data_IF_916277618526
#
_entry.id   IF_916277618526
#
_cell.length_a   1.000
_cell.length_b   1.000
_cell.length_c   1.000
_cell.angle_alpha   90.00
_cell.angle_beta   90.00
_cell.angle_gamma   90.00
#
_symmetry.space_group_name_H-M   'P 1'
#
loop_
_entity.id
_entity.type
_entity.pdbx_description
1 polymer ?
#
# COMPACT_ATOMS: atom_id res chain seq x y z
N UNK A 1 -2.59 20.46 31.75
CA UNK A 1 -2.26 19.47 31.25
C UNK A 1 -2.68 18.36 32.16
N UNK A 2 -3.35 17.12 31.49
CA UNK A 2 -3.90 16.31 31.82
C UNK A 2 -2.63 15.40 31.99
N UNK A 3 -2.16 14.65 33.52
CA UNK A 3 -1.33 13.80 33.90
C UNK A 3 -1.81 12.43 33.39
N UNK A 4 -1.16 11.40 33.34
CA UNK A 4 -1.01 10.55 32.95
C UNK A 4 -1.33 9.53 34.12
N UNK A 5 -2.22 8.57 34.14
CA UNK A 5 -2.07 8.12 35.70
C UNK A 5 -3.21 6.82 35.79
N UNK A 6 -2.48 5.39 36.10
CA UNK A 6 -3.17 4.11 36.60
C UNK A 6 -4.73 4.37 36.87
N UNK A 7 -5.34 3.66 36.20
CA UNK A 7 -6.62 3.30 36.68
C UNK A 7 -7.41 2.07 36.47
N UNK A 8 -8.02 1.91 37.57
CA UNK A 8 -9.01 0.63 37.69
C UNK A 8 -9.61 0.22 36.85
N UNK A 9 -10.12 -1.49 36.39
CA UNK A 9 -10.91 -1.75 35.25
C UNK A 9 -12.23 -1.17 35.21
N UNK A 10 -12.83 -0.82 36.29
CA UNK A 10 -14.48 0.03 36.68
C UNK A 10 -14.37 1.30 35.89
N UNK A 11 -13.51 2.28 36.00
CA UNK A 11 -12.96 3.47 35.42
C UNK A 11 -12.64 3.21 34.05
N UNK A 12 -11.58 2.24 33.66
CA UNK A 12 -11.36 2.18 32.19
C UNK A 12 -12.93 1.85 31.26
N UNK A 13 -13.35 0.69 31.73
CA UNK A 13 -15.18 0.69 31.06
C UNK A 13 -15.91 2.11 30.69
N UNK A 14 -16.02 2.71 32.09
CA UNK A 14 -16.44 3.96 32.20
C UNK A 14 -15.99 5.03 31.60
N UNK A 15 -15.18 4.81 30.83
CA UNK A 15 -13.69 6.10 29.96
C UNK A 15 -14.07 5.41 28.69
N UNK A 16 -13.90 3.75 28.34
CA UNK A 16 -14.10 3.70 26.99
C UNK A 16 -15.77 3.31 26.50
N UNK A 17 -16.73 3.55 27.70
CA UNK A 17 -17.76 4.05 27.17
C UNK A 17 -18.18 5.39 26.47
N UNK A 18 -17.40 6.26 26.69
CA UNK A 18 -17.71 7.58 26.30
C UNK A 18 -17.36 7.92 24.76
N UNK A 19 -16.05 6.83 24.55
CA UNK A 19 -15.39 7.22 22.92
C UNK A 19 -16.31 6.74 21.61
N UNK A 20 -17.49 6.01 21.99
CA UNK A 20 -18.03 5.45 21.08
C UNK A 20 -18.72 3.76 21.50
N UNK A 21 -20.12 3.96 20.14
CA UNK A 21 -20.62 2.42 20.39
C UNK A 21 -19.79 1.43 19.19
N UNK A 22 -19.07 1.87 18.35
CA UNK A 22 -18.31 0.86 17.92
C UNK A 22 -17.25 0.39 18.07
N UNK A 23 -15.99 -0.58 18.41
CA UNK A 23 -14.80 -0.48 18.27
C UNK A 23 -14.41 -2.01 17.48
N UNK A 24 -13.03 -1.29 17.11
CA UNK A 24 -12.60 -2.57 16.17
C UNK A 24 -11.72 -2.71 17.14
N UNK A 25 -11.37 -4.46 17.14
CA UNK A 25 -10.56 -5.57 17.76
C UNK A 25 -9.63 -6.07 16.92
N UNK A 26 -8.22 -5.22 17.38
CA UNK A 26 -6.96 -5.89 16.51
C UNK A 26 -6.07 -6.69 17.18
N UNK A 27 -5.74 -7.63 16.27
CA UNK A 27 -5.31 -9.02 16.91
C UNK A 27 -3.80 -8.83 16.73
N UNK A 28 -3.00 -8.63 18.52
CA UNK A 28 -1.40 -8.39 17.97
C UNK A 28 -0.66 -9.74 17.95
N UNK A 29 0.74 -9.38 17.21
CA UNK A 29 1.38 -10.60 17.28
C UNK A 29 2.23 -10.87 18.54
N UNK A 30 2.25 -12.19 18.60
CA UNK A 30 2.48 -13.09 19.94
C UNK A 30 3.53 -12.40 20.92
N UNK A 31 4.06 -11.59 20.57
CA UNK A 31 5.42 -10.81 21.69
C UNK A 31 4.79 -9.50 22.17
N UNK A 32 3.29 -8.81 21.73
CA UNK A 32 3.29 -8.09 22.16
C UNK A 32 2.16 -8.01 22.80
N UNK A 33 2.08 -7.56 24.26
CA UNK A 33 0.87 -7.39 25.25
C UNK A 33 0.18 -5.79 25.60
N UNK A 34 -0.85 -6.04 24.57
CA UNK A 34 -1.68 -7.33 25.08
C UNK A 34 -2.09 -7.76 23.90
N UNK A 35 -2.31 -9.29 23.97
CA UNK A 35 -3.03 -9.91 22.66
C UNK A 35 -3.70 -9.04 21.67
N UNK A 36 -5.04 -8.69 22.11
CA UNK A 36 -5.55 -7.67 21.31
C UNK A 36 -5.81 -6.30 21.58
N UNK A 37 -5.63 -4.73 20.93
CA UNK A 37 -6.01 -3.76 21.04
C UNK A 37 -7.44 -3.45 20.55
N UNK A 38 -7.81 -2.47 21.90
CA UNK A 38 -9.14 -2.19 21.24
C UNK A 38 -8.82 -0.60 20.91
N UNK A 39 -10.02 -0.25 19.60
CA UNK A 39 -9.81 0.92 18.76
C UNK A 39 -11.03 1.51 18.56
N UNK A 40 -11.69 2.45 19.32
CA UNK A 40 -12.64 3.16 19.67
C UNK A 40 -12.63 3.71 17.81
N UNK A 41 -13.70 3.92 17.10
CA UNK A 41 -14.77 3.98 15.67
C UNK A 41 -15.28 5.74 16.03
N UNK A 42 -14.74 6.49 15.47
CA UNK A 42 -15.41 7.55 15.03
C UNK A 42 -16.89 7.27 14.19
N UNK A 43 -17.82 8.37 14.43
CA UNK A 43 -19.09 7.52 13.87
C UNK A 43 -19.11 7.87 12.45
N UNK A 44 -19.95 7.17 11.60
CA UNK A 44 -19.72 7.30 9.91
C UNK A 44 -20.26 8.30 9.64
N UNK A 45 -19.61 9.51 8.96
CA UNK A 45 -20.36 10.62 8.68
C UNK A 45 -20.66 10.17 6.85
N UNK A 46 -22.15 10.25 6.86
CA UNK A 46 -22.40 9.84 5.56
C UNK A 46 -22.42 11.04 4.00
N UNK A 47 -22.17 11.96 4.94
CA UNK A 47 -22.65 13.42 3.86
C UNK A 47 -22.21 14.51 4.27
N UNK A 48 -20.82 14.56 4.46
CA UNK A 48 -20.36 15.75 5.24
C UNK A 48 -20.21 17.26 4.59
N UNK A 49 -20.41 18.00 5.02
CA UNK A 49 -21.12 19.60 4.71
C UNK A 49 -19.81 20.39 4.46
N UNK A 50 -19.00 19.84 4.07
CA UNK A 50 -17.59 20.53 3.15
C UNK A 50 -16.50 19.72 3.80
N UNK A 51 -15.52 19.83 2.58
CA UNK A 51 -13.99 19.20 2.77
C UNK A 51 -12.97 20.29 3.15
N UNK A 52 -11.74 19.63 3.97
CA UNK A 52 -10.98 20.56 4.06
C UNK A 52 -9.43 19.66 3.89
N UNK A 53 -9.46 18.48 3.82
CA UNK A 53 -8.56 17.79 3.28
C UNK A 53 -8.69 16.11 2.98
N UNK A 54 -7.91 15.29 2.19
CA UNK A 54 -8.21 13.89 1.69
C UNK A 54 -7.17 13.57 2.17
N UNK A 55 -7.10 12.73 2.66
CA UNK A 55 -6.29 11.41 2.67
C UNK A 55 -6.29 10.16 2.04
N UNK A 56 -5.48 9.56 1.25
CA UNK A 56 -5.82 8.31 0.31
C UNK A 56 -4.84 7.37 0.55
N UNK A 57 -5.02 6.24 1.01
CA UNK A 57 -3.71 4.63 0.40
C UNK A 57 -3.54 5.33 -0.84
N UNK A 58 -2.06 4.44 -0.52
CA UNK A 58 -1.16 4.53 -1.94
C UNK A 58 -2.05 3.40 -2.76
N UNK A 59 -1.57 2.01 -2.11
CA UNK A 59 -2.21 0.78 -2.96
C UNK A 59 -3.66 1.06 -3.60
N UNK A 60 -4.30 0.40 -4.09
CA UNK A 60 -5.67 -0.07 -4.47
C UNK A 60 -6.37 1.34 -4.54
N UNK A 61 -6.23 2.45 -4.43
CA UNK A 61 -6.73 4.04 -4.37
C UNK A 61 -5.77 4.80 -5.32
N UNK A 62 -4.41 5.18 -5.02
CA UNK A 62 -3.63 6.05 -6.27
C UNK A 62 -3.21 5.09 -7.22
N UNK A 63 -2.59 4.04 -6.97
CA UNK A 63 -2.24 3.27 -7.55
C UNK A 63 -2.06 1.69 -7.49
N UNK A 64 -1.85 1.02 -8.51
CA UNK A 64 -1.88 -0.24 -8.63
C UNK A 64 -0.32 -0.82 -8.60
N UNK A 65 0.19 -1.36 -7.44
CA UNK A 65 1.38 -2.33 -6.61
C UNK A 65 1.22 -3.78 -6.98
N UNK A 66 -0.44 -4.27 -6.47
CA UNK A 66 -0.75 -6.03 -6.08
C UNK A 66 0.01 -6.67 -7.07
N UNK A 67 -0.19 -6.46 -8.37
CA UNK A 67 0.63 -7.34 -9.11
C UNK A 67 2.22 -7.73 -8.80
N UNK A 68 3.20 -6.63 -8.65
CA UNK A 68 4.32 -6.48 -7.83
C UNK A 68 4.71 -7.36 -6.55
N UNK A 69 3.47 -7.02 -5.48
CA UNK A 69 3.55 -7.91 -4.60
C UNK A 69 2.72 -9.64 -4.62
N UNK A 70 2.45 -9.85 -5.65
CA UNK A 70 1.55 -11.17 -6.18
C UNK A 70 3.33 -11.64 -6.36
N UNK A 71 3.52 -11.30 -7.10
CA UNK A 71 5.06 -11.73 -8.13
C UNK A 71 5.84 -12.25 -7.21
N UNK A 72 5.67 -11.21 -6.43
CA UNK A 72 7.01 -11.80 -4.97
C UNK A 72 6.89 -12.29 -4.02
N UNK A 73 5.42 -12.86 -3.60
CA UNK A 73 5.10 -13.73 -2.91
C UNK A 73 5.08 -14.63 -3.49
N UNK A 74 5.13 -15.00 -5.07
CA UNK A 74 4.85 -16.54 -5.49
C UNK A 74 5.90 -16.60 -5.89
N UNK A 75 7.20 -15.44 -6.16
CA UNK A 75 8.28 -15.98 -6.64
C UNK A 75 9.09 -16.55 -4.69
N UNK A 76 8.43 -15.76 -3.60
CA UNK A 76 9.25 -16.66 -2.30
C UNK A 76 8.53 -18.41 -2.32
N UNK A 77 7.19 -18.23 -2.89
CA UNK A 77 6.54 -19.84 -2.38
C UNK A 77 7.39 -20.73 -3.25
N UNK A 78 7.62 -20.16 -4.64
CA UNK A 78 8.18 -21.20 -5.19
C UNK A 78 9.67 -21.81 -5.30
N UNK A 79 10.47 -20.15 -4.82
CA UNK A 79 11.23 -20.77 -3.67
C UNK A 79 11.54 -21.44 -2.64
N UNK A 80 10.86 -21.76 -1.92
CA UNK A 80 10.98 -22.33 -1.03
C UNK A 80 10.40 -23.99 -1.17
N UNK A 81 9.72 -24.23 -1.95
CA UNK A 81 9.59 -25.42 -2.58
C UNK A 81 9.84 -25.82 -3.72
N UNK A 82 11.13 -25.51 -4.21
CA UNK A 82 11.42 -26.07 -5.42
C UNK A 82 11.02 -25.72 -6.60
N UNK A 83 9.80 -24.91 -6.71
CA UNK A 83 8.83 -24.99 -8.03
C UNK A 83 8.96 -24.02 -8.67
N UNK A 84 9.61 -24.33 -9.46
CA UNK A 84 10.66 -22.13 -10.56
C UNK A 84 10.03 -23.08 -11.85
N UNK A 85 9.54 -24.14 -12.03
CA UNK A 85 8.77 -24.29 -13.25
C UNK A 85 7.33 -23.79 -13.79
N UNK A 86 7.09 -23.49 -15.15
CA UNK A 86 5.32 -23.51 -14.98
C UNK A 86 4.59 -24.71 -14.57
N UNK A 87 5.39 -25.82 -15.33
CA UNK A 87 4.86 -27.33 -15.20
C UNK A 87 5.40 -28.10 -13.78
N UNK A 88 5.56 -26.99 -12.74
CA UNK A 88 5.61 -27.57 -11.45
C UNK A 88 5.16 -26.49 -10.48
N UNK A 89 4.38 -25.32 -11.07
CA UNK A 89 3.92 -24.54 -10.08
C UNK A 89 2.66 -23.78 -11.02
N UNK A 90 1.33 -23.87 -10.90
CA UNK A 90 0.31 -23.23 -11.87
C UNK A 90 -0.19 -22.17 -10.92
N UNK A 91 0.52 -21.32 -10.14
CA UNK A 91 0.41 -20.26 -9.93
C UNK A 91 -0.48 -20.19 -8.46
N UNK A 92 -0.50 -18.92 -7.58
CA UNK A 92 -1.24 -18.97 -6.66
C UNK A 92 -3.02 -19.17 -6.50
N UNK A 93 -3.44 -19.41 -5.83
CA UNK A 93 -4.86 -19.63 -6.19
C UNK A 93 -5.86 -17.91 -5.87
N UNK A 94 -6.31 -17.87 -6.96
CA UNK A 94 -7.00 -16.26 -7.05
C UNK A 94 -8.44 -16.69 -5.93
N UNK A 95 -8.85 -17.49 -5.68
CA UNK A 95 -10.20 -17.56 -4.79
C UNK A 95 -9.63 -17.66 -3.56
N UNK A 96 -8.91 -18.75 -3.12
CA UNK A 96 -8.15 -19.16 -1.89
C UNK A 96 -7.16 -18.57 -1.20
N UNK A 97 -6.14 -18.21 -2.16
CA UNK A 97 -4.97 -17.13 -1.54
C UNK A 97 -4.90 -16.11 -1.30
N UNK A 98 -5.55 -14.83 -2.65
CA UNK A 98 -5.67 -13.74 -2.47
C UNK A 98 -6.36 -12.78 -1.84
N UNK A 99 -7.95 -13.43 -1.00
CA UNK A 99 -8.22 -13.05 0.21
C UNK A 99 -7.43 -12.59 1.47
N UNK A 100 -6.59 -13.59 1.51
CA UNK A 100 -5.42 -13.73 3.06
C UNK A 100 -3.93 -12.73 2.06
N UNK A 101 -3.96 -12.53 1.14
CA UNK A 101 -2.21 -11.75 0.90
C UNK A 101 -2.06 -10.76 0.08
N UNK A 102 -3.58 -10.05 0.48
CA UNK A 102 -3.91 -8.67 -0.12
C UNK A 102 -4.70 -7.75 1.20
N UNK A 103 -4.03 -6.60 0.98
CA UNK A 103 -4.61 -5.70 2.04
C UNK A 103 -4.30 -5.87 3.54
N UNK A 104 -3.35 -6.63 4.02
CA UNK A 104 -2.77 -6.97 4.96
C UNK A 104 -0.82 -6.58 5.87
N UNK A 105 -0.72 -6.88 6.55
CA UNK A 105 1.04 -7.02 6.44
C UNK A 105 1.63 -7.61 5.58
N UNK A 106 2.72 -7.62 4.87
CA UNK A 106 3.35 -8.53 4.47
C UNK A 106 3.80 -10.37 5.13
N UNK A 107 3.77 -10.05 6.37
CA UNK A 107 4.32 -10.95 7.41
C UNK A 107 2.77 -11.65 7.75
N UNK A 108 1.79 -11.42 7.25
CA UNK A 108 0.31 -11.88 7.21
C UNK A 108 0.41 -13.16 6.17
N UNK A 109 0.89 -12.26 5.20
CA UNK A 109 0.35 -12.52 3.93
C UNK A 109 1.64 -14.20 3.66
N UNK A 110 3.12 -13.96 3.98
CA UNK A 110 3.93 -15.00 4.00
C UNK A 110 3.63 -15.87 5.14
N UNK A 111 3.02 -15.45 6.32
CA UNK A 111 2.44 -16.66 7.90
C UNK A 111 1.66 -17.65 7.02
N UNK A 112 0.41 -16.92 6.15
CA UNK A 112 -1.09 -17.40 4.97
C UNK A 112 -0.26 -18.73 4.33
N UNK A 113 0.68 -18.08 3.74
CA UNK A 113 1.50 -19.33 2.28
C UNK A 113 2.23 -19.79 3.02
N UNK A 114 3.13 -19.79 3.86
CA UNK A 114 3.83 -20.71 4.85
C UNK A 114 2.89 -21.83 5.05
N UNK A 115 2.15 -21.58 6.02
CA UNK A 115 0.89 -22.66 6.54
C UNK A 115 0.09 -23.19 5.16
N UNK A 116 -0.16 -22.60 3.89
CA UNK A 116 -0.91 -23.35 2.86
C UNK A 116 0.07 -24.29 2.54
N UNK A 117 0.98 -23.67 2.08
CA UNK A 117 1.96 -24.90 1.27
C UNK A 117 2.90 -25.68 1.85
N UNK A 118 3.02 -25.59 3.18
CA UNK A 118 3.97 -26.37 4.28
C UNK A 118 3.71 -27.48 3.66
N UNK A 119 3.10 -28.33 2.73
CA UNK A 119 3.62 -29.72 2.62
C UNK A 119 3.76 -30.03 1.42
N UNK A 120 4.68 -28.69 0.58
CA UNK A 120 5.10 -28.93 -0.43
C UNK A 120 6.88 -28.42 -0.28
N UNK A 121 6.84 -27.61 1.33
CA UNK A 121 8.05 -27.02 1.67
C UNK A 121 9.48 -28.38 1.96
N UNK A 122 10.57 -27.60 1.27
CA UNK A 122 11.77 -27.92 1.19
C UNK A 122 13.07 -27.50 2.10
N UNK A 123 13.52 -28.38 3.17
CA UNK A 123 14.69 -27.46 3.94
C UNK A 123 15.58 -27.20 3.01
N UNK A 124 16.21 -27.47 1.93
CA UNK A 124 17.08 -27.59 1.24
C UNK A 124 16.83 -26.27 0.37
N UNK A 125 15.82 -26.31 -0.41
CA UNK A 125 15.42 -25.09 -0.92
C UNK A 125 15.33 -24.11 -0.67
N UNK A 126 14.87 -23.79 0.88
CA UNK A 126 14.51 -22.77 2.01
C UNK A 126 15.84 -22.34 2.08
N UNK A 127 16.75 -23.14 2.58
CA UNK A 127 18.54 -22.45 3.06
C UNK A 127 18.96 -21.75 1.84
N UNK A 128 18.39 -22.25 0.75
CA UNK A 128 19.67 -21.63 -0.86
C UNK A 128 18.66 -20.51 -0.46
N UNK A 129 17.10 -20.17 -0.78
CA UNK A 129 17.15 -19.10 -0.62
C UNK A 129 17.20 -18.25 -0.36
N UNK A 130 17.12 -18.23 1.36
CA UNK A 130 17.48 -18.04 2.24
C UNK A 130 19.00 -17.28 2.13
N UNK A 131 19.71 -17.88 2.44
CA UNK A 131 21.16 -17.67 1.87
C UNK A 131 21.31 -16.51 0.79
N UNK A 132 20.69 -16.85 -0.37
CA UNK A 132 20.66 -16.38 -1.67
C UNK A 132 20.15 -14.42 -0.93
N UNK A 133 18.99 -14.85 -0.37
CA UNK A 133 18.33 -13.25 0.17
C UNK A 133 19.06 -12.44 0.65
N UNK A 134 20.10 -13.18 1.54
CA UNK A 134 20.99 -12.48 2.58
C UNK A 134 22.01 -11.74 2.00
N UNK A 135 22.81 -12.68 0.90
CA UNK A 135 23.65 -11.93 -0.14
C UNK A 135 23.48 -11.10 -0.76
N UNK A 136 21.85 -11.06 -1.81
CA UNK A 136 21.96 -9.98 -2.23
C UNK A 136 21.00 -8.55 -1.57
N UNK A 137 20.59 -9.11 -0.63
CA UNK A 137 20.17 -7.86 -0.07
C UNK A 137 21.34 -7.25 0.35
N UNK A 138 22.63 -7.76 1.11
CA UNK A 138 23.67 -6.46 1.85
C UNK A 138 24.66 -6.22 0.75
N UNK A 139 24.19 -6.78 -0.66
CA UNK A 139 25.67 -6.19 -1.52
C UNK A 139 24.58 -5.02 -2.18
N UNK A 140 23.09 -5.02 -2.65
CA UNK A 140 22.23 -4.64 -3.61
C UNK A 140 20.98 -3.59 -3.33
N UNK A 141 20.70 -4.34 -1.70
CA UNK A 141 19.84 -3.78 -0.90
C UNK A 141 19.90 -2.24 -1.14
N UNK A 142 19.12 -1.29 -1.02
CA UNK A 142 19.00 0.46 -1.08
C UNK A 142 18.05 0.57 0.12
N UNK A 143 17.13 0.44 1.01
CA UNK A 143 17.20 0.21 2.44
C UNK A 143 18.06 -0.47 3.77
N UNK A 144 18.05 0.39 4.17
CA UNK A 144 19.26 -0.09 5.41
C UNK A 144 18.41 -0.69 6.57
N UNK A 145 17.39 -0.34 6.71
CA UNK A 145 16.45 -1.18 7.94
C UNK A 145 16.55 -2.28 7.14
N UNK A 146 15.93 -2.67 5.99
CA UNK A 146 15.59 -3.88 5.57
C UNK A 146 17.17 -4.72 5.92
N UNK A 147 18.34 -4.17 5.54
CA UNK A 147 19.47 -4.53 5.83
C UNK A 147 20.07 -5.65 7.29
N UNK A 148 19.53 -4.46 7.90
CA UNK A 148 19.56 -4.53 9.33
C UNK A 148 19.31 -5.47 10.10
N UNK A 149 17.60 -5.90 9.45
CA UNK A 149 16.37 -7.04 9.26
C UNK A 149 17.36 -8.73 9.32
N UNK A 150 17.83 -8.41 7.74
CA UNK A 150 18.45 -9.29 7.41
C UNK A 150 19.36 -10.07 8.23
N UNK A 151 20.37 -9.12 8.57
CA UNK A 151 21.22 -9.22 9.44
C UNK A 151 20.84 -9.87 11.22
N UNK A 152 19.79 -9.40 11.55
CA UNK A 152 19.41 -10.49 12.48
C UNK A 152 18.67 -11.18 12.14
N UNK A 153 18.25 -11.66 11.40
CA UNK A 153 17.49 -12.49 11.12
C UNK A 153 18.80 -14.11 10.76
N UNK A 154 19.60 -13.52 9.65
CA UNK A 154 21.40 -14.20 9.50
C UNK A 154 21.74 -14.63 10.78
N UNK A 155 21.70 -13.91 11.70
CA UNK A 155 22.44 -13.52 12.93
C UNK A 155 21.56 -15.29 13.96
N UNK A 156 20.38 -15.49 13.76
CA UNK A 156 19.46 -16.16 14.69
C UNK A 156 19.67 -17.85 14.06
N UNK A 157 19.21 -17.52 12.84
CA UNK A 157 19.26 -18.90 12.16
C UNK A 157 20.35 -19.18 11.42
N UNK A 158 21.84 -18.60 11.31
CA UNK A 158 23.13 -19.34 10.46
C UNK A 158 24.61 -19.01 11.56
N UNK A 159 23.96 -17.81 12.82
CA UNK A 159 24.91 -18.12 13.48
C UNK A 159 26.06 -16.85 13.28
N UNK A 160 27.18 -16.37 14.29
CA UNK A 160 28.26 -15.34 14.47
C UNK A 160 29.25 -15.66 13.13
N UNK A 161 29.55 -16.51 13.11
CA UNK A 161 30.72 -17.55 12.13
C UNK A 161 29.81 -16.98 10.33
N UNK A 162 28.52 -16.94 10.21
CA UNK A 162 28.12 -16.48 8.88
C UNK A 162 28.47 -14.96 8.56
N UNK A 163 28.05 -14.34 9.44
CA UNK A 163 27.66 -12.90 9.32
C UNK A 163 29.82 -12.59 9.42
N UNK A 164 30.56 -13.09 9.71
CA UNK A 164 31.97 -12.77 10.26
C UNK A 164 32.48 -13.58 8.46
N UNK A 165 32.17 -14.01 8.12
CA UNK A 165 32.51 -14.86 6.43
C UNK A 165 33.30 -13.81 5.59
N UNK A 166 34.89 -14.17 5.35
CA UNK A 166 35.83 -13.26 4.71
C UNK A 166 34.85 -12.50 3.70
N UNK A 167 34.23 -13.58 2.71
CA UNK A 167 33.18 -13.48 1.41
C UNK A 167 32.43 -12.54 1.46
N UNK A 168 31.41 -12.65 2.59
CA UNK A 168 30.64 -11.97 3.16
C UNK A 168 30.68 -10.74 3.50
N UNK A 169 31.66 -10.26 4.45
CA UNK A 169 32.37 -8.74 5.29
C UNK A 169 32.73 -8.10 4.00
N UNK A 170 33.45 -8.82 2.92
CA UNK A 170 33.96 -8.24 1.38
C UNK A 170 33.09 -8.08 0.45
N UNK A 171 32.02 -8.31 0.45
CA UNK A 171 30.79 -8.50 -0.76
C UNK A 171 30.71 -7.09 -1.56
N UNK A 172 30.76 -6.14 -0.75
CA UNK A 172 30.73 -4.95 -1.73
C UNK A 172 31.60 -4.77 -2.28
N UNK A 173 33.10 -4.92 -2.09
CA UNK A 173 34.90 -5.09 -2.74
C UNK A 173 34.74 -5.96 -3.75
N UNK A 174 34.00 -7.10 -3.96
CA UNK A 174 34.12 -8.00 -5.21
C UNK A 174 32.44 -7.87 -6.38
N UNK A 175 33.46 -7.91 -7.59
CA UNK A 175 32.34 -7.92 -8.74
C UNK A 175 32.39 -9.81 -8.75
N UNK A 176 31.75 -10.30 -7.80
CA UNK A 176 31.38 -11.27 -8.08
C UNK A 176 30.16 -11.71 -8.05
N UNK A 177 29.50 -12.56 -9.16
CA UNK A 177 28.46 -12.95 -8.84
C UNK A 177 27.55 -13.88 -8.09
N UNK A 178 26.73 -12.79 -7.79
CA UNK A 178 25.63 -13.27 -6.51
C UNK A 178 25.41 -14.85 -6.04
N UNK A 179 25.18 -15.41 -7.50
CA UNK A 179 24.04 -16.74 -7.57
C UNK A 179 25.58 -17.85 -7.17
N UNK A 180 27.01 -17.45 -7.74
CA UNK A 180 27.73 -18.05 -7.22
C UNK A 180 28.50 -17.81 -5.84
N UNK A 181 28.32 -16.40 -5.07
CA UNK A 181 29.06 -16.51 -3.58
C UNK A 181 27.85 -16.91 -2.96
N UNK A 182 26.47 -16.85 -2.97
CA UNK A 182 25.33 -17.59 -2.10
C UNK A 182 25.62 -19.11 -2.04
N UNK A 183 25.72 -19.58 -3.26
CA UNK A 183 26.38 -21.19 -3.69
C UNK A 183 27.57 -21.76 -2.64
N UNK A 184 28.74 -20.77 -3.03
CA UNK A 184 29.80 -21.11 -1.89
C UNK A 184 29.67 -20.59 -0.56
N UNK A 185 28.74 -20.27 0.27
CA UNK A 185 27.81 -19.87 1.34
C UNK A 185 27.12 -21.05 1.70
N UNK A 186 26.33 -21.10 1.31
CA UNK A 186 25.27 -22.54 1.22
C UNK A 186 26.02 -23.67 1.26
N UNK A 187 27.27 -24.16 0.53
CA UNK A 187 27.86 -25.06 0.80
C UNK A 187 28.76 -25.48 2.29
N UNK A 188 28.74 -23.97 2.51
CA UNK A 188 30.02 -24.08 3.97
C UNK A 188 29.04 -23.87 4.79
N UNK A 189 27.65 -23.36 5.11
CA UNK A 189 26.83 -23.04 6.13
C UNK A 189 25.37 -23.83 6.41
N UNK A 190 25.20 -24.47 5.12
CA UNK A 190 24.33 -25.53 4.94
C UNK A 190 23.65 -26.42 6.45
N UNK A 191 24.62 -26.65 6.95
CA UNK A 191 24.74 -27.93 8.08
C UNK A 191 24.49 -26.65 9.35
N UNK A 192 24.90 -25.46 9.45
CA UNK A 192 24.75 -24.49 10.40
C UNK A 192 23.84 -23.97 10.71
N UNK A 193 22.38 -24.19 9.87
CA UNK A 193 21.18 -23.78 10.04
C UNK A 193 20.71 -23.94 12.05
N UNK A 194 20.01 -23.37 12.73
CA UNK A 194 19.61 -23.81 13.97
C UNK A 194 17.96 -24.44 13.62
N UNK A 195 17.52 -25.16 14.43
CA UNK A 195 16.14 -25.11 14.37
C UNK A 195 15.04 -24.51 13.64
N UNK A 196 14.94 -25.28 12.71
CA UNK A 196 13.39 -24.50 11.53
C UNK A 196 12.64 -24.48 12.04
N UNK A 197 11.99 -23.60 13.08
CA UNK A 197 10.75 -23.28 13.08
C UNK A 197 9.81 -22.56 12.53
N UNK A 198 8.49 -22.67 12.39
CA UNK A 198 7.56 -21.99 11.86
C UNK A 198 8.01 -20.60 11.66
N UNK A 199 7.79 -19.69 13.06
CA UNK A 199 8.14 -18.45 13.23
C UNK A 199 9.93 -18.50 12.14
N UNK A 200 10.67 -18.95 12.69
CA UNK A 200 11.90 -19.12 12.05
C UNK A 200 11.50 -19.11 9.76
N UNK A 201 10.78 -19.90 9.56
CA UNK A 201 10.63 -20.16 8.10
C UNK A 201 10.07 -18.71 7.90
N UNK A 202 8.86 -18.12 8.62
CA UNK A 202 8.10 -17.35 8.12
C UNK A 202 8.96 -15.56 7.95
N UNK A 203 9.99 -15.28 9.21
CA UNK A 203 10.85 -14.65 9.24
C UNK A 203 11.62 -14.47 8.02
N UNK A 204 12.03 -15.75 7.83
CA UNK A 204 13.11 -15.81 6.78
C UNK A 204 12.18 -15.79 5.11
N UNK A 205 11.56 -16.03 5.45
CA UNK A 205 10.68 -16.26 3.78
C UNK A 205 10.07 -14.74 3.51
N UNK A 206 10.31 -13.82 4.77
CA UNK A 206 10.06 -12.54 4.42
C UNK A 206 11.14 -11.49 4.05
N UNK A 207 12.36 -12.52 4.29
CA UNK A 207 13.35 -11.50 3.63
C UNK A 207 13.79 -12.25 2.20
N UNK A 208 13.15 -13.46 1.47
CA UNK A 208 13.35 -13.54 0.21
C UNK A 208 12.16 -12.70 -0.38
N UNK A 209 10.87 -13.09 0.17
CA UNK A 209 10.23 -11.54 -0.62
C UNK A 209 10.27 -10.68 -1.04
N UNK A 210 11.46 -9.85 0.00
CA UNK A 210 11.30 -8.64 -0.16
C UNK A 210 12.56 -8.52 -0.88
N UNK A 211 13.73 -9.57 -1.05
CA UNK A 211 15.00 -9.66 -1.88
C UNK A 211 14.38 -9.52 -3.27
N UNK A 212 13.31 -10.31 -3.19
CA UNK A 212 12.82 -10.32 -4.65
C UNK A 212 11.74 -8.94 -5.41
N UNK A 213 11.07 -8.33 -4.33
CA UNK A 213 10.28 -7.00 -4.36
C UNK A 213 11.09 -5.69 -4.51
N UNK A 214 12.29 -5.75 -4.13
CA UNK A 214 13.48 -4.64 -4.05
C UNK A 214 14.04 -4.78 -5.30
N UNK A 215 14.24 -6.25 -5.90
CA UNK A 215 15.13 -6.46 -7.07
C UNK A 215 14.00 -5.60 -8.33
N UNK A 216 13.06 -5.83 -7.95
CA UNK A 216 12.02 -5.55 -9.39
C UNK A 216 11.93 -4.15 -9.25
N UNK A 217 11.78 -3.56 -7.74
CA UNK A 217 11.57 -2.02 -7.70
C UNK A 217 12.68 -1.47 -8.22
N UNK A 218 14.14 -1.87 -7.69
CA UNK A 218 15.34 -1.34 -8.34
C UNK A 218 15.46 -1.28 -9.98
N UNK A 219 14.94 -2.34 -10.59
CA UNK A 219 15.24 -1.89 -12.39
C UNK A 219 14.06 -1.42 -12.71
N UNK A 220 12.65 -1.09 -12.65
CA UNK A 220 11.77 0.06 -12.47
C UNK A 220 12.46 0.97 -12.61
N UNK A 221 13.03 1.80 -11.41
CA UNK A 221 13.53 2.66 -10.88
C UNK A 221 14.66 3.14 -12.01
N UNK A 222 15.34 1.65 -12.29
CA UNK A 222 16.44 2.12 -13.65
C UNK A 222 15.81 1.92 -14.99
N UNK A 223 14.56 2.47 -15.52
CA UNK A 223 14.26 2.25 -16.71
C UNK A 223 13.24 1.01 -17.33
N UNK A 224 13.31 0.13 -16.32
CA UNK A 224 13.28 -1.36 -17.03
C UNK A 224 12.10 -1.70 -16.33
N UNK A 225 11.33 -1.14 -16.71
CA UNK A 225 9.45 -1.08 -16.28
C UNK A 225 9.10 -1.93 -17.71
N UNK A 226 9.05 -1.34 -19.16
CA UNK A 226 8.40 -1.52 -20.03
C UNK A 226 9.16 -2.91 -20.57
N UNK A 227 10.28 -3.65 -20.08
CA UNK A 227 10.65 -4.78 -20.30
C UNK A 227 10.33 -5.74 -19.17
N UNK A 228 10.15 -5.16 -17.94
CA UNK A 228 9.38 -6.20 -16.70
C UNK A 228 8.05 -6.48 -16.67
N UNK A 229 7.31 -5.62 -17.57
CA UNK A 229 6.43 -5.66 -17.87
C UNK A 229 6.11 -6.92 -18.83
N UNK A 230 6.75 -6.68 -19.95
CA UNK A 230 6.77 -7.98 -20.74
C UNK A 230 7.24 -9.29 -20.42
N UNK A 231 8.52 -9.23 -19.43
CA UNK A 231 8.52 -10.51 -19.19
C UNK A 231 7.33 -10.98 -18.29
N UNK A 232 7.11 -10.31 -17.37
CA UNK A 232 5.92 -11.03 -16.47
C UNK A 232 4.37 -11.11 -16.95
N UNK A 233 4.14 -10.43 -17.81
CA UNK A 233 2.88 -10.56 -18.20
C UNK A 233 2.86 -10.76 -19.24
N UNK A 234 2.08 -12.22 -20.40
CA UNK A 234 1.75 -12.32 -20.97
C UNK A 234 0.60 -11.25 -21.70
N UNK A 235 0.30 -10.39 -21.32
CA UNK A 235 -0.47 -8.75 -21.72
C UNK A 235 0.22 -8.14 -22.14
N UNK A 236 0.07 -6.91 -23.44
CA UNK A 236 0.95 -6.06 -23.62
C UNK A 236 0.54 -5.00 -22.31
N UNK A 237 -1.08 -5.17 -22.45
CA UNK A 237 -1.84 -4.00 -21.85
C UNK A 237 -1.58 -3.53 -20.31
N UNK A 238 -0.85 -4.98 -19.90
CA UNK A 238 -0.66 -4.96 -18.56
C UNK A 238 0.20 -4.52 -18.02
N UNK A 239 0.86 -3.22 -17.06
CA UNK A 239 1.82 -2.78 -16.19
C UNK A 239 1.57 -3.34 -14.97
N UNK A 240 3.13 -3.11 -14.24
CA UNK A 240 3.75 -3.64 -12.77
C UNK A 240 2.54 -2.14 -11.84
N UNK A 241 2.74 -0.69 -12.34
CA UNK A 241 2.28 0.05 -11.60
C UNK A 241 1.97 1.35 -12.50
N UNK A 242 0.75 1.35 -12.20
CA UNK A 242 0.00 1.84 -13.15
C UNK A 242 -1.17 3.09 -12.12
N UNK A 243 -1.72 4.36 -12.03
CA UNK A 243 -2.67 4.96 -12.03
C UNK A 243 -4.25 4.69 -11.60
N UNK A 244 -4.17 4.48 -10.32
CA UNK A 244 -6.00 4.16 -10.43
C UNK A 244 -6.75 4.89 -11.42
N UNK A 245 -7.95 4.42 -12.15
CA UNK A 245 -9.19 5.25 -12.85
C UNK A 245 -9.33 6.34 -11.84
N UNK A 246 -9.46 7.52 -12.20
CA UNK A 246 -9.92 8.91 -11.78
C UNK A 246 -9.34 9.64 -11.01
N UNK A 247 -7.33 9.21 -10.97
CA UNK A 247 -6.55 9.52 -9.79
C UNK A 247 -6.02 11.03 -10.27
N UNK A 248 -5.80 11.26 -11.59
CA UNK A 248 -5.30 12.44 -12.14
C UNK A 248 -6.03 13.56 -12.44
N UNK A 249 -7.60 13.34 -12.45
CA UNK A 249 -9.05 13.96 -12.53
C UNK A 249 -8.75 14.67 -10.94
N UNK A 250 -9.52 13.44 -9.92
CA UNK A 250 -9.61 13.78 -8.76
C UNK A 250 -8.75 14.58 -8.31
N UNK A 251 -7.56 14.58 -8.67
CA UNK A 251 -6.09 15.01 -7.73
C UNK A 251 -5.80 17.22 -8.46
N UNK A 252 -6.31 17.05 -9.42
CA UNK A 252 -6.42 18.33 -10.57
C UNK A 252 -7.49 18.72 -9.81
N UNK A 253 -8.51 18.12 -9.83
CA UNK A 253 -10.14 18.69 -9.29
C UNK A 253 -9.67 19.43 -7.91
N UNK A 254 -9.38 18.66 -6.92
CA UNK A 254 -9.31 19.06 -5.48
C UNK A 254 -8.37 20.19 -5.54
N UNK A 255 -7.08 19.50 -6.06
CA UNK A 255 -6.02 21.06 -6.12
C UNK A 255 -7.05 22.06 -6.61
N UNK A 256 -7.59 22.51 -7.31
CA UNK A 256 -8.11 23.67 -7.63
C UNK A 256 -7.68 23.73 -9.23
N UNK A 257 -7.42 23.15 -9.91
CA UNK A 257 -6.59 23.11 -10.87
C UNK A 257 -7.67 23.59 -12.16
N UNK A 258 -8.64 22.57 -12.42
CA UNK A 258 -9.58 22.16 -12.83
C UNK A 258 -10.39 23.54 -13.43
N UNK A 259 -11.44 23.93 -12.44
CA UNK A 259 -12.35 25.33 -12.43
C UNK A 259 -13.18 24.33 -13.57
N UNK A 260 -13.75 25.27 -14.56
CA UNK A 260 -15.07 24.84 -15.05
C UNK A 260 -14.38 23.71 -16.52
N UNK A 261 -13.03 23.57 -16.67
CA UNK A 261 -12.28 22.74 -17.53
C UNK A 261 -12.84 21.64 -17.16
N UNK A 262 -12.99 21.03 -16.08
CA UNK A 262 -13.20 19.90 -15.95
C UNK A 262 -14.66 19.15 -16.98
N UNK A 263 -15.45 20.23 -17.67
CA UNK A 263 -16.00 19.45 -18.35
C UNK A 263 -15.95 19.17 -19.97
N UNK A 264 -14.45 19.36 -20.31
CA UNK A 264 -13.82 18.63 -21.47
C UNK A 264 -13.38 17.67 -21.37
N UNK A 265 -12.93 17.03 -20.12
CA UNK A 265 -12.24 15.74 -19.21
C UNK A 265 -13.36 15.26 -18.55
N UNK A 266 -14.72 15.56 -18.41
CA UNK A 266 -15.77 14.67 -18.12
C UNK A 266 -15.95 13.41 -18.79
N UNK A 267 -15.55 13.11 -20.55
CA UNK A 267 -15.95 12.12 -21.44
C UNK A 267 -14.89 11.21 -20.83
N UNK A 268 -12.92 11.77 -21.02
CA UNK A 268 -12.56 10.24 -20.02
C UNK A 268 -12.93 9.83 -18.68
N UNK A 269 -12.98 10.56 -18.21
CA UNK A 269 -13.54 10.26 -16.99
C UNK A 269 -15.11 9.18 -16.75
N UNK A 270 -15.87 9.20 -17.99
CA UNK A 270 -16.98 8.45 -17.99
C UNK A 270 -16.51 7.30 -18.15
N UNK A 271 -15.28 6.92 -19.47
CA UNK A 271 -14.77 5.95 -20.19
C UNK A 271 -13.92 5.02 -18.84
N UNK A 272 -13.95 5.78 -17.60
CA UNK A 272 -12.99 5.15 -16.81
C UNK A 272 -14.18 4.33 -15.74
N UNK A 273 -15.01 4.66 -15.68
CA UNK A 273 -16.52 3.95 -15.07
C UNK A 273 -16.39 2.69 -15.01
N UNK A 274 -16.09 1.71 -14.14
CA UNK A 274 -16.39 0.17 -14.40
C UNK A 274 -18.03 -0.17 -14.77
N UNK A 275 -17.99 -1.02 -16.07
CA UNK A 275 -18.75 -1.21 -16.41
C UNK A 275 -20.14 -1.84 -15.39
N UNK A 276 -20.10 -2.07 -14.30
CA UNK A 276 -21.42 -2.24 -13.27
C UNK A 276 -21.74 -0.79 -12.93
N UNK A 277 -21.69 0.17 -13.54
CA UNK A 277 -21.99 1.21 -12.88
C UNK A 277 -22.88 1.91 -13.94
N UNK A 278 -24.29 1.81 -13.95
CA UNK A 278 -24.86 2.15 -14.96
C UNK A 278 -25.77 3.61 -14.24
N UNK A 279 -25.22 4.71 -15.25
CA UNK A 279 -25.57 5.80 -15.11
C UNK A 279 -26.66 6.39 -16.34
N UNK A 280 -27.72 6.79 -16.23
CA UNK A 280 -28.58 7.28 -17.54
C UNK A 280 -28.09 8.77 -17.89
N UNK A 281 -28.78 9.25 -19.17
CA UNK A 281 -27.95 10.53 -19.55
C UNK A 281 -28.58 11.52 -19.03
N UNK A 282 -30.33 11.40 -17.67
CA UNK A 282 -30.37 12.44 -17.25
C UNK A 282 -29.49 12.37 -16.09
N UNK A 283 -29.33 11.85 -15.23
CA UNK A 283 -28.04 11.50 -14.41
C UNK A 283 -27.28 11.78 -14.32
N UNK A 284 -26.56 12.06 -15.58
CA UNK A 284 -25.31 12.03 -16.35
C UNK A 284 -24.87 13.47 -16.54
N UNK A 285 -26.01 14.09 -17.03
CA UNK A 285 -26.46 15.55 -17.49
C UNK A 285 -26.23 16.69 -15.52
N UNK A 286 -26.75 15.68 -14.65
CA UNK A 286 -26.98 16.13 -13.50
C UNK A 286 -25.46 16.70 -12.34
N UNK A 287 -24.94 15.02 -12.75
CA UNK A 287 -23.41 14.75 -12.33
C UNK A 287 -22.50 16.02 -12.49
N UNK A 288 -22.78 16.04 -14.41
CA UNK A 288 -21.50 17.03 -15.04
C UNK A 288 -22.09 17.99 -14.34
N UNK A 289 -23.02 18.88 -14.25
CA UNK A 289 -23.41 20.59 -13.43
C UNK A 289 -22.73 20.19 -12.09
N UNK A 290 -23.10 19.34 -11.29
CA UNK A 290 -22.33 19.10 -9.50
C UNK A 290 -21.07 19.07 -10.10
N UNK A 291 -20.24 18.26 -10.88
CA UNK A 291 -18.96 17.83 -11.04
C UNK A 291 -18.03 19.44 -11.01
N UNK A 292 -18.87 20.43 -12.05
CA UNK A 292 -17.85 21.52 -12.86
C UNK A 292 -18.80 22.41 -11.30
N UNK A 293 -19.65 22.68 -10.70
CA UNK A 293 -19.98 23.52 -9.42
C UNK A 293 -18.74 23.22 -8.25
N UNK A 294 -18.39 22.02 -8.30
CA UNK A 294 -17.32 21.24 -7.03
C UNK A 294 -15.88 21.56 -7.42
N UNK A 295 -15.93 21.62 -8.53
CA UNK A 295 -14.23 21.84 -9.28
C UNK A 295 -14.21 23.49 -9.30
N UNK A 296 -14.95 24.11 -9.28
CA UNK A 296 -15.07 25.76 -9.09
C UNK A 296 -14.80 26.03 -7.48
N UNK A 297 -15.50 25.19 -6.93
CA UNK A 297 -15.09 25.29 -5.20
C UNK A 297 -14.33 25.47 -5.11
N UNK A 298 -13.58 24.22 -5.43
CA UNK A 298 -12.09 23.98 -4.79
C UNK A 298 -10.83 24.11 -5.58
N UNK A 299 -11.20 25.58 -6.65
CA UNK A 299 -10.55 26.40 -7.50
C UNK A 299 -10.40 27.70 -6.50
N UNK A 300 -11.44 27.86 -5.48
CA UNK A 300 -11.23 29.12 -4.51
C UNK A 300 -10.84 28.77 -3.27
N UNK A 301 -11.36 27.31 -3.28
CA UNK A 301 -10.58 26.75 -1.70
C UNK A 301 -9.94 25.27 -2.08
N UNK A 302 -8.65 25.18 -2.58
CA UNK A 302 -8.17 23.94 -2.97
C UNK A 302 -7.74 22.53 -1.58
N UNK A 303 -8.39 21.53 -1.52
CA UNK A 303 -8.02 20.78 -0.79
C UNK A 303 -6.65 20.84 -0.06
N UNK A 304 -6.19 20.25 1.27
CA UNK A 304 -5.21 19.80 1.35
C UNK A 304 -5.22 18.18 1.33
N UNK A 305 -4.03 17.36 0.54
CA UNK A 305 -3.85 15.78 0.15
C UNK A 305 -3.01 15.30 0.88
N UNK A 306 -3.10 14.26 1.83
CA UNK A 306 -1.71 13.04 1.83
C UNK A 306 -2.21 11.69 1.02
N UNK A 307 -0.99 11.30 0.66
CA UNK A 307 -0.64 9.84 0.33
C UNK A 307 0.06 9.06 2.15
N UNK A 308 -0.99 7.71 2.59
CA UNK A 308 -0.59 7.32 3.62
C UNK A 308 -0.43 5.87 3.15
N UNK A 309 0.57 5.33 3.05
CA UNK A 309 1.12 3.39 2.98
C UNK A 309 1.34 2.96 3.76
N UNK A 310 1.39 1.56 4.12
CA UNK A 310 2.15 0.60 4.82
C UNK A 310 3.59 0.49 4.16
N UNK A 311 3.92 0.58 2.46
CA UNK A 311 5.14 0.59 2.36
C UNK A 311 6.12 1.65 2.94
N UNK A 312 7.01 1.05 3.13
CA UNK A 312 8.19 1.73 3.44
C UNK A 312 8.63 3.18 2.23
N UNK A 313 9.16 4.37 3.15
CA UNK A 313 9.76 5.28 2.04
C UNK A 313 10.60 5.08 0.80
N UNK A 314 11.64 4.17 0.76
CA UNK A 314 12.01 3.34 -0.40
C UNK A 314 11.12 2.97 -1.42
N UNK A 315 10.32 2.31 -1.11
CA UNK A 315 9.26 1.36 -1.84
C UNK A 315 8.33 2.42 -2.55
N UNK A 316 7.54 3.34 -1.65
CA UNK A 316 6.68 4.36 -2.02
C UNK A 316 7.35 5.62 -2.67
N UNK A 317 8.54 6.19 -2.77
CA UNK A 317 9.22 7.02 -3.24
C UNK A 317 9.22 6.72 -5.15
N UNK A 318 9.69 4.75 -5.51
CA UNK A 318 9.75 4.64 -6.48
C UNK A 318 8.98 4.45 -7.54
N UNK A 319 7.20 3.82 -6.38
CA UNK A 319 5.93 3.66 -7.04
C UNK A 319 5.36 5.00 -7.28
N UNK A 320 5.25 5.67 -6.91
CA UNK A 320 4.96 7.29 -6.95
C UNK A 320 5.38 8.38 -7.82
N UNK A 321 6.73 7.89 -8.00
CA UNK A 321 8.03 8.11 -9.05
C UNK A 321 6.94 7.94 -10.52
N UNK A 322 7.17 6.82 -10.36
CA UNK A 322 6.40 6.22 -11.67
C UNK A 322 4.71 6.24 -12.27
N UNK A 323 4.33 6.28 -11.12
CA UNK A 323 3.08 6.73 -10.93
C UNK A 323 2.29 8.13 -11.65
N UNK A 324 3.55 8.72 -11.38
CA UNK A 324 3.34 10.30 -11.62
C UNK A 324 3.89 10.58 -13.05
N UNK A 325 5.09 9.44 -13.89
CA UNK A 325 5.44 9.80 -14.78
C UNK A 325 4.11 9.58 -15.38
N UNK A 326 3.26 8.43 -16.04
CA UNK A 326 1.82 8.33 -16.55
C UNK A 326 0.69 9.42 -16.28
N UNK A 327 0.27 9.77 -15.06
CA UNK A 327 -0.70 10.39 -14.79
C UNK A 327 -0.28 12.02 -15.47
N UNK A 328 1.28 12.37 -15.49
CA UNK A 328 1.70 13.26 -16.11
C UNK A 328 1.59 13.40 -17.80
N UNK A 329 1.47 12.34 -18.62
CA UNK A 329 1.03 11.54 -19.63
C UNK A 329 0.08 11.67 -19.79
N UNK A 330 -0.83 11.43 -19.27
CA UNK A 330 -2.48 11.48 -19.47
C UNK A 330 -2.78 12.45 -19.13
N UNK A 331 -2.49 13.93 -18.48
CA UNK A 331 -2.30 15.48 -18.74
C UNK A 331 -1.82 15.92 -19.78
N UNK A 332 -1.15 15.69 -20.25
CA UNK A 332 -0.87 16.02 -22.05
C UNK A 332 -1.88 15.62 -22.63
N UNK A 333 -2.38 14.66 -22.58
CA UNK A 333 -3.73 14.81 -23.56
C UNK A 333 -4.45 15.48 -22.94
N UNK A 334 -5.22 15.83 -22.26
CA UNK A 334 -6.22 16.45 -22.34
C UNK A 334 -6.45 17.60 -22.84
N UNK A 335 -7.72 17.62 -23.28
CA UNK A 335 -8.62 18.97 -24.19
C UNK A 335 -8.78 20.29 -23.48
N UNK A 336 -7.77 20.81 -22.59
CA UNK A 336 -7.79 22.14 -21.49
C UNK A 336 -6.73 22.90 -22.45
N UNK A 337 -7.58 24.23 -21.80
CA UNK A 337 -6.17 25.67 -22.24
C UNK A 337 -5.20 25.01 -21.44
N UNK A 338 -3.72 25.84 -22.53
CA UNK A 338 -2.55 26.00 -22.20
C UNK A 338 -2.55 26.76 -20.55
N UNK A 339 -3.66 27.23 -20.08
CA UNK A 339 -3.39 28.55 -18.92
C UNK A 339 -3.75 27.22 -17.63
N UNK A 340 -4.77 26.18 -18.14
CA UNK A 340 -4.78 25.31 -16.76
C UNK A 340 -3.75 24.06 -17.36
N UNK A 341 -3.03 24.04 -18.67
CA UNK A 341 -2.67 22.30 -19.11
C UNK A 341 -1.09 22.68 -18.05
N UNK A 342 -0.47 24.00 -18.32
CA UNK A 342 0.78 24.34 -17.39
C UNK A 342 1.16 24.16 -16.23
N UNK A 343 0.13 24.82 -15.35
CA UNK A 343 0.37 24.18 -14.15
C UNK A 343 -0.05 23.13 -13.85
N UNK A 344 -0.86 22.31 -14.03
CA UNK A 344 -1.43 21.14 -13.93
C UNK A 344 0.62 20.04 -13.91
N UNK A 345 0.84 20.32 -15.55
CA UNK A 345 1.63 19.67 -15.53
C UNK A 345 2.82 19.73 -14.82
N UNK A 346 3.03 21.23 -14.59
CA UNK A 346 4.37 20.94 -13.64
C UNK A 346 3.90 20.75 -12.06
N UNK A 347 3.00 20.58 -11.46
CA UNK A 347 2.45 19.41 -10.61
C UNK A 347 2.89 18.07 -10.76
N UNK A 348 2.61 17.56 -11.51
CA UNK A 348 2.62 16.62 -12.12
C UNK A 348 4.04 16.23 -12.18
N UNK A 349 4.95 17.05 -12.35
CA UNK A 349 6.11 16.45 -12.62
C UNK A 349 7.18 15.71 -11.26
N UNK A 350 6.44 16.24 -10.31
CA UNK A 350 6.65 15.43 -9.03
C UNK A 350 5.72 15.40 -8.19
N UNK A 351 5.21 13.85 -7.59
CA UNK A 351 4.42 13.66 -6.78
C UNK A 351 4.96 14.30 -5.39
N UNK A 352 5.62 14.76 -4.95
CA UNK A 352 5.97 16.18 -3.86
C UNK A 352 5.39 17.45 -3.90
N UNK A 353 4.91 17.88 -5.60
CA UNK A 353 4.21 18.98 -5.84
C UNK A 353 2.86 18.82 -5.29
N UNK A 354 2.23 17.50 -5.15
CA UNK A 354 0.87 17.35 -5.13
C UNK A 354 0.74 17.15 -3.67
N UNK A 355 1.07 16.05 -3.10
CA UNK A 355 0.74 15.65 -2.19
C UNK A 355 1.64 16.43 -0.58
N UNK A 356 0.21 17.43 0.33
CA UNK A 356 0.73 17.70 1.74
C UNK A 356 1.42 17.52 2.79
N UNK A 357 0.96 16.05 2.41
CA UNK A 357 1.27 15.27 3.78
C UNK A 357 1.64 14.13 2.71
N UNK A 358 3.07 12.64 3.21
CA UNK A 358 3.75 11.92 2.54
C UNK A 358 4.39 10.74 4.03
N UNK A 359 3.59 10.04 4.28
CA UNK A 359 2.84 9.24 4.88
C UNK A 359 3.59 7.78 4.75
N UNK A 360 4.95 7.22 5.33
CA UNK A 360 4.90 5.68 5.12
C UNK A 360 5.45 4.83 5.77
N UNK A 361 5.59 3.34 6.43
CA UNK A 361 6.23 2.43 7.09
C UNK A 361 7.14 3.08 8.13
N UNK A 362 7.88 3.43 7.18
CA UNK A 362 9.54 4.75 7.79
C UNK A 362 9.36 5.82 8.71
N UNK A 363 8.02 6.21 8.91
CA UNK A 363 7.25 7.13 9.33
C UNK A 363 6.47 6.42 11.36
N UNK A 364 6.84 5.31 11.02
CA UNK A 364 6.41 4.49 12.28
C UNK A 364 6.73 3.06 12.38
N UNK A 365 6.55 2.20 12.87
CA UNK A 365 6.80 0.69 13.04
C UNK A 365 6.16 -0.20 12.61
N UNK A 366 6.77 -1.38 12.02
CA UNK A 366 5.92 -2.47 11.56
C UNK A 366 4.61 -2.89 12.45
N UNK A 367 4.76 -3.12 14.03
CA UNK A 367 3.71 -2.99 14.59
C UNK A 367 2.95 -2.03 14.72
N UNK A 368 2.64 -1.17 14.42
CA UNK A 368 1.68 0.02 14.08
C UNK A 368 1.29 0.28 12.68
N UNK A 369 1.31 -0.27 12.09
CA UNK A 369 0.71 0.02 10.67
C UNK A 369 -0.54 -0.53 10.49
N UNK A 370 -1.18 -0.33 9.39
CA UNK A 370 -2.80 -0.72 9.59
C UNK A 370 -3.02 -1.99 10.12
N UNK A 371 -3.76 -2.21 10.67
CA UNK A 371 -5.09 -1.53 10.99
C UNK A 371 -5.06 -0.35 12.15
N UNK A 372 -3.85 0.03 12.74
CA UNK A 372 -3.77 0.86 13.97
C UNK A 372 -3.93 2.35 13.25
N UNK A 373 -3.79 2.83 13.87
CA UNK A 373 -4.48 4.59 13.77
C UNK A 373 -3.27 5.53 13.05
N UNK A 374 -2.21 4.93 13.51
CA UNK A 374 -1.13 5.81 13.53
C UNK A 374 -0.85 6.52 12.81
N UNK A 375 -0.35 5.68 10.82
CA UNK A 375 -0.26 6.53 9.96
C UNK A 375 -0.98 7.59 9.52
N UNK A 376 -2.36 7.36 9.70
CA UNK A 376 -2.92 8.26 9.24
C UNK A 376 -3.63 9.57 10.71
N UNK A 377 -3.24 9.26 11.75
CA UNK A 377 -2.83 10.52 12.71
C UNK A 377 -1.82 11.12 12.42
N UNK A 378 -0.36 10.39 12.13
CA UNK A 378 0.74 11.20 10.82
C UNK A 378 0.18 12.10 9.87
N UNK A 379 -0.97 11.50 9.18
CA UNK A 379 -1.04 12.69 8.30
C UNK A 379 -2.05 13.93 8.21
N UNK A 380 -2.79 13.07 9.34
CA UNK A 380 -3.64 14.63 9.85
C UNK A 380 -2.84 15.41 10.40
N UNK A 381 -1.89 15.36 11.39
CA UNK A 381 -0.66 16.22 11.52
C UNK A 381 -0.03 16.85 10.71
N UNK A 382 0.79 16.29 9.38
CA UNK A 382 1.72 16.70 8.39
C UNK A 382 0.45 17.63 7.33
N UNK A 383 -0.87 17.15 7.89
CA UNK A 383 -1.91 17.93 7.05
C UNK A 383 -1.95 19.84 7.93
N UNK A 384 -1.70 19.77 9.10
CA UNK A 384 -2.23 20.71 10.06
C UNK A 384 -4.05 20.50 10.01
N UNK A 385 -4.26 19.31 10.13
CA UNK A 385 -5.44 19.35 10.26
C UNK A 385 -6.09 19.56 11.99
N UNK A 386 -6.40 20.47 12.46
CA UNK A 386 -7.39 20.43 13.96
C UNK A 386 -8.21 19.26 13.83
N UNK A 387 -8.15 18.93 15.07
CA UNK A 387 -9.30 17.72 15.78
C UNK A 387 -10.85 18.02 15.21
N UNK A 388 -11.03 19.21 15.48
CA UNK A 388 -12.40 19.71 15.35
C UNK A 388 -12.80 19.94 13.99
N UNK A 389 -12.22 19.29 12.85
CA UNK A 389 -12.41 19.40 11.59
C UNK A 389 -11.92 18.33 11.10
N UNK A 390 -12.14 17.01 11.91
CA UNK A 390 -11.46 15.52 11.15
C UNK A 390 -13.39 15.39 10.53
N UNK A 391 -14.47 15.96 10.85
CA UNK A 391 -15.51 15.44 9.79
C UNK A 391 -15.65 16.34 9.19
N UNK A 392 -14.48 16.68 8.16
CA UNK A 392 -14.06 17.19 7.11
C UNK A 392 -12.94 17.08 6.25
N UNK A 393 -12.42 15.82 6.86
CA UNK A 393 -11.64 14.73 6.26
C UNK A 393 -12.20 13.94 5.33
N UNK A 394 -12.25 13.49 3.97
CA UNK A 394 -12.15 12.31 3.74
C UNK A 394 -11.25 11.44 3.66
N UNK A 395 -11.62 10.27 3.72
CA UNK A 395 -10.28 9.13 3.68
C UNK A 395 -11.16 8.17 2.84
N UNK A 396 -10.06 7.86 1.93
CA UNK A 396 -9.97 6.71 0.89
C UNK A 396 -9.33 5.76 0.97
N UNK A 397 -9.77 4.39 1.34
CA UNK A 397 -8.64 3.16 1.25
C UNK A 397 -9.69 2.13 0.62
N UNK A 398 -8.70 0.94 0.39
CA UNK A 398 -9.28 -0.18 -0.56
C UNK A 398 -9.43 -1.13 0.37
N UNK A 399 -9.27 -1.04 1.60
CA UNK A 399 -8.64 -2.55 2.46
C UNK A 399 -9.74 -2.47 3.98
N UNK A 400 -10.02 -3.65 4.41
CA UNK A 400 -10.74 -3.89 5.87
C UNK A 400 -9.83 -3.41 7.27
N UNK A 401 -8.30 -3.31 6.75
CA UNK A 401 -7.23 -3.07 7.53
C UNK A 401 -7.32 -1.32 7.49
N UNK A 402 -6.98 -0.64 6.62
CA UNK A 402 -7.54 0.43 5.83
C UNK A 402 -8.43 1.21 6.67
N UNK A 403 -10.10 0.69 6.28
CA UNK A 403 -11.22 1.15 7.07
C UNK A 403 -11.47 1.45 8.66
N UNK A 404 -10.97 0.20 9.11
CA UNK A 404 -9.99 0.77 10.75
C UNK A 404 -9.51 1.72 11.20
N UNK A 405 -8.35 1.86 10.30
CA UNK A 405 -7.40 2.66 10.84
C UNK A 405 -7.82 4.49 10.47
N UNK A 406 -8.29 4.55 9.26
CA UNK A 406 -8.90 5.59 8.83
C UNK A 406 -9.98 6.28 10.27
N UNK A 407 -10.89 5.40 10.52
CA UNK A 407 -11.60 5.77 11.39
C UNK A 407 -11.42 5.65 12.76
N UNK A 408 -10.50 4.18 13.20
CA UNK A 408 -9.73 5.30 14.46
C UNK A 408 -8.82 6.37 14.73
N UNK A 409 -8.68 6.84 13.38
CA UNK A 409 -7.60 8.26 13.32
C UNK A 409 -8.52 9.23 13.82
N UNK A 410 -10.27 8.94 13.69
CA UNK A 410 -10.78 9.90 14.30
C UNK A 410 -11.69 10.37 13.07
N UNK A 411 -11.41 9.84 11.65
CA UNK A 411 -11.90 10.15 10.33
C UNK A 411 -13.46 9.57 10.05
N UNK A 412 -14.51 10.07 10.50
CA UNK A 412 -15.43 9.27 10.01
C UNK A 412 -16.26 9.27 8.80
N UNK A 413 -15.65 10.36 7.75
CA UNK A 413 -15.89 10.19 6.22
C UNK A 413 -15.14 9.29 5.61
N UNK A 414 -14.87 8.07 5.93
CA UNK A 414 -14.37 6.95 4.90
C UNK A 414 -15.20 6.32 3.90
N UNK A 415 -14.25 6.22 2.74
CA UNK A 415 -14.73 5.96 1.60
C UNK A 415 -13.65 4.61 1.40
N UNK A 416 -14.38 3.57 1.24
CA UNK A 416 -14.11 2.15 0.44
C UNK A 416 -13.77 2.70 -0.70
N UNK A 417 -13.00 1.71 -1.44
CA UNK A 417 -13.06 1.66 -3.08
C UNK A 417 -12.28 0.45 -3.31
N UNK A 418 -12.89 -0.60 -3.31
CA UNK A 418 -12.60 -1.96 -3.81
C UNK A 418 -12.23 -2.36 -4.74
N UNK A 419 -11.31 -2.98 -5.10
CA UNK A 419 -11.02 -3.52 -6.76
C UNK A 419 -10.58 -4.72 -6.65
N UNK A 420 -10.18 -5.76 -7.57
CA UNK A 420 -10.43 -7.03 -8.05
C UNK A 420 -9.69 -8.36 -6.72
N UNK A 421 -8.59 -7.43 -6.13
CA UNK A 421 -7.88 -8.24 -5.53
C UNK A 421 -8.75 -8.20 -3.44
N UNK A 422 -9.15 -6.81 -3.12
CA UNK A 422 -9.49 -6.53 -2.13
C UNK A 422 -11.24 -6.74 -2.74
N UNK A 423 -12.12 -7.19 -3.19
CA UNK A 423 -13.21 -7.60 -3.33
C UNK A 423 -14.25 -8.18 -2.12
N UNK A 424 -12.86 -8.96 -1.71
CA UNK A 424 -13.71 -10.24 -0.44
C UNK A 424 -13.33 -9.57 0.78
N UNK A 425 -12.97 -8.44 1.13
CA UNK A 425 -12.98 -7.67 2.26
C UNK A 425 -14.29 -7.46 3.21
N UNK A 426 -14.03 -7.41 4.52
CA UNK A 426 -15.00 -6.64 4.94
C UNK A 426 -15.19 -5.51 5.28
N UNK A 427 -15.98 -4.63 4.36
CA UNK A 427 -15.50 -2.57 4.44
C UNK A 427 -16.71 -2.28 5.02
N UNK A 428 -17.37 -3.13 6.20
CA UNK A 428 -18.64 -1.93 6.86
C UNK A 428 -18.39 -1.14 7.83
N UNK A 429 -16.64 -1.32 8.15
CA UNK A 429 -16.53 0.30 8.80
C UNK A 429 -16.40 0.98 8.16
N UNK A 430 -16.30 1.78 6.75
CA UNK A 430 -16.31 2.71 5.56
C UNK A 430 -17.84 3.26 6.00
N UNK A 431 -17.69 4.35 5.67
CA UNK A 431 -18.94 5.33 5.57
C UNK A 431 -19.93 4.96 4.26
N UNK A 432 -19.49 4.63 3.42
CA UNK A 432 -19.71 4.02 1.84
C UNK A 432 -18.52 3.31 1.09
N UNK A 433 -19.26 2.74 0.27
CA UNK A 433 -18.34 1.51 -0.57
C UNK A 433 -18.81 1.94 -2.07
N UNK A 434 -17.76 2.20 -2.85
CA UNK A 434 -17.51 2.74 -4.48
C UNK A 434 -17.02 1.63 -4.89
N UNK A 435 -17.69 0.91 -5.59
CA UNK A 435 -16.67 -0.74 -6.44
C UNK A 435 -17.05 -0.37 -7.55
N UNK A 436 -17.22 1.25 -7.93
CA UNK A 436 -16.61 1.59 -8.77
C UNK A 436 -15.40 2.66 -9.12
N UNK A 437 -14.90 2.52 -7.88
CA UNK A 437 -13.67 3.51 -7.97
C UNK A 437 -13.88 5.08 -7.91
N UNK A 438 -12.78 5.71 -7.38
CA UNK A 438 -12.27 7.11 -7.74
C UNK A 438 -14.09 7.73 -8.97
N UNK A 439 -13.79 7.08 -10.24
CA UNK A 439 -15.14 8.01 -11.18
C UNK A 439 -16.25 7.37 -10.28
N UNK A 440 -16.57 6.69 -9.56
CA UNK A 440 -18.18 6.53 -9.09
C UNK A 440 -18.17 7.34 -8.11
N UNK A 441 -17.39 7.99 -7.34
CA UNK A 441 -17.20 8.78 -5.75
C UNK A 441 -17.26 10.31 -6.75
N UNK A 442 -16.79 10.57 -7.82
CA UNK A 442 -16.63 11.80 -8.60
C UNK A 442 -17.70 12.02 -9.31
N UNK A 443 -18.21 11.39 -9.94
CA UNK A 443 -19.58 11.41 -11.05
C UNK A 443 -21.38 11.24 -10.65
N UNK A 444 -21.22 9.71 -10.13
CA UNK A 444 -22.27 9.57 -9.02
C UNK A 444 -23.09 9.96 -7.72
N UNK A 445 -21.84 10.33 -6.86
CA UNK A 445 -22.02 11.04 -5.96
C UNK A 445 -21.81 12.61 -5.24
N UNK A 446 -20.83 12.42 -5.96
CA UNK A 446 -20.42 14.08 -6.41
C UNK A 446 -19.42 14.17 -4.71
N UNK A 447 -18.33 13.83 -4.55
CA UNK A 447 -17.88 13.12 -3.28
C UNK A 447 -18.56 13.54 -2.25
N UNK A 448 -19.93 12.98 -2.31
CA UNK A 448 -21.04 12.46 -1.12
C UNK A 448 -21.38 14.21 -0.52
N UNK A 449 -20.22 14.79 -0.92
CA UNK A 449 -21.20 16.70 -0.23
C UNK A 449 -22.26 16.88 -0.46
N UNK A 450 -23.00 17.37 0.39
CA UNK A 450 -24.73 17.70 1.32
C UNK A 450 -24.96 18.72 -0.35
#
# INVERSE_FOLDING_TARGET
>A
MSKNKIIKNSEALRLTATFGDEFAVVNNSGFIHPSVELYPLTPKIVKPKSLKAVVMDMDGTTTTTEEICLHSLEYMVRKITGRMSSSKWEGLNHKKDYPHIIGNSTTKHVEYLVKMYKKHFTEEDFKKAFIFAIVWTLKNGKDKKRSEEVVINAKHLLGKDFLNDKLLRNILSFETNINKLSDKLYKKYSASFNSITFTNIVKASVDIYYQRYHEVLGKIQAGGGDMLDRELFSNPVKHLIEPMPGVAILISMIKGMLGEEIKYILPTLINELKDNVVIDKHELLKASKKLIALSKMFEKKPLKIAVVTSSIYYEADIVLSEVFKTVYKQAEQWNISSAKKKPILKMFENYRNVYDGFVTASDSNEIRLKPHRDLYSIALLQLDVAKKDFDKVMGLEDSESGTFAIRAAGIGFSVAVPFAQTAGHNLEAAAHIAYGGLPEIMIKHGLYLK
#
